data_IF_086572479333
#
_entry.id   IF_086572479333
#
_cell.length_a   1.000
_cell.length_b   1.000
_cell.length_c   1.000
_cell.angle_alpha   90.00
_cell.angle_beta   90.00
_cell.angle_gamma   90.00
#
_symmetry.space_group_name_H-M   'P 1'
#
loop_
_entity.id
_entity.type
_entity.pdbx_description
1 polymer ?
#
# COMPACT_ATOMS: atom_id res chain seq x y z
N UNK A 1 9.90 -7.55 -22.49
CA UNK A 1 9.67 -8.33 -20.87
C UNK A 1 8.34 -8.82 -21.23
N UNK A 2 7.97 -9.12 -22.10
CA UNK A 2 6.29 -9.99 -22.13
C UNK A 2 6.42 -11.56 -22.74
N UNK A 3 7.82 -12.23 -23.33
CA UNK A 3 7.99 -13.69 -23.10
C UNK A 3 8.34 -14.17 -21.94
N UNK A 4 8.50 -13.70 -21.14
CA UNK A 4 9.44 -14.71 -19.72
C UNK A 4 8.07 -14.89 -19.08
N UNK A 5 7.36 -14.39 -18.79
CA UNK A 5 5.84 -14.38 -18.21
C UNK A 5 4.64 -15.41 -19.21
N UNK A 6 5.30 -15.72 -20.19
CA UNK A 6 3.90 -16.33 -20.77
C UNK A 6 3.54 -17.45 -20.42
N UNK A 7 4.48 -18.67 -19.52
CA UNK A 7 4.94 -19.38 -19.10
C UNK A 7 2.99 -19.68 -17.58
N UNK A 8 3.22 -18.65 -17.52
CA UNK A 8 2.05 -17.98 -15.89
C UNK A 8 0.69 -17.97 -16.89
N UNK A 9 0.36 -18.03 -18.03
CA UNK A 9 -0.79 -18.32 -18.56
C UNK A 9 -1.67 -19.58 -18.58
N UNK A 10 -0.98 -20.55 -17.87
CA UNK A 10 -1.83 -21.59 -17.90
C UNK A 10 -2.13 -21.68 -16.40
N UNK A 11 -1.98 -20.64 -15.56
CA UNK A 11 -2.05 -20.77 -13.88
C UNK A 11 -3.09 -19.94 -13.86
N UNK A 12 -3.01 -18.67 -14.45
CA UNK A 12 -3.50 -17.22 -14.69
C UNK A 12 -4.58 -17.26 -15.49
N UNK A 13 -5.92 -17.25 -14.89
CA UNK A 13 -6.97 -17.06 -15.56
C UNK A 13 -7.40 -15.88 -16.65
N UNK A 14 -6.73 -14.79 -15.88
CA UNK A 14 -6.90 -13.64 -16.49
C UNK A 14 -5.60 -12.83 -16.91
N UNK A 15 -4.93 -13.42 -17.71
CA UNK A 15 -3.41 -13.74 -17.59
C UNK A 15 -2.82 -12.06 -18.84
N UNK A 16 -3.94 -11.73 -19.67
CA UNK A 16 -4.06 -10.29 -20.02
C UNK A 16 -3.97 -9.07 -18.89
N UNK A 17 -4.79 -9.28 -17.83
CA UNK A 17 -5.11 -8.16 -16.73
C UNK A 17 -3.83 -8.34 -15.86
N UNK A 18 -3.18 -9.84 -15.44
CA UNK A 18 -1.90 -9.18 -14.74
C UNK A 18 -1.04 -8.75 -15.79
N UNK A 19 -0.42 -8.84 -17.06
CA UNK A 19 0.33 -7.93 -18.15
C UNK A 19 -0.01 -7.11 -18.12
N UNK A 20 -0.69 -6.45 -18.14
CA UNK A 20 -1.33 -4.73 -17.73
C UNK A 20 -1.02 -4.39 -16.18
N UNK A 21 -1.33 -5.66 -15.24
CA UNK A 21 -0.57 -4.96 -13.48
C UNK A 21 1.27 -4.65 -14.00
N UNK A 22 1.15 -5.50 -14.32
CA UNK A 22 2.88 -5.55 -14.23
C UNK A 22 3.48 -3.94 -14.91
N UNK A 23 2.71 -3.50 -15.78
CA UNK A 23 3.26 -1.90 -16.12
C UNK A 23 2.93 -1.11 -14.89
N UNK A 24 2.05 -1.20 -13.91
CA UNK A 24 1.73 0.23 -13.41
C UNK A 24 2.60 0.03 -12.22
N UNK A 25 2.79 1.12 -11.66
CA UNK A 25 3.47 1.66 -10.66
C UNK A 25 2.88 0.66 -9.32
N UNK A 26 3.68 -0.15 -8.54
CA UNK A 26 3.59 -0.05 -7.15
C UNK A 26 2.84 0.71 -6.57
N UNK A 27 1.50 0.33 -5.59
CA UNK A 27 0.85 1.13 -5.10
C UNK A 27 1.48 1.52 -3.57
N UNK A 28 1.56 2.69 -3.01
CA UNK A 28 2.22 2.50 -1.86
C UNK A 28 1.25 2.61 -0.76
N UNK A 29 1.97 1.43 0.22
CA UNK A 29 1.17 0.86 1.32
C UNK A 29 1.37 1.29 2.64
N UNK A 30 1.11 1.76 4.15
CA UNK A 30 1.98 2.05 5.16
C UNK A 30 0.99 1.02 5.89
N UNK A 31 1.87 0.15 7.03
CA UNK A 31 1.02 -0.22 8.27
C UNK A 31 1.69 -0.02 9.66
N UNK A 32 0.69 0.42 9.66
CA UNK A 32 1.07 0.92 11.67
C UNK A 32 1.16 0.55 12.33
N UNK A 33 2.20 0.34 13.18
CA UNK A 33 2.33 -0.46 14.41
C UNK A 33 1.89 -0.61 15.71
N UNK A 34 0.97 -1.81 15.80
CA UNK A 34 0.15 -1.46 17.29
C UNK A 34 1.32 -1.42 18.33
N UNK A 35 2.48 -1.97 18.50
CA UNK A 35 2.63 -2.05 19.56
C UNK A 35 3.62 -0.46 19.76
N UNK A 36 3.45 0.32 18.99
CA UNK A 36 4.15 1.84 19.18
C UNK A 36 3.12 2.81 19.40
N UNK A 37 2.14 2.94 18.32
CA UNK A 37 0.49 3.53 18.68
C UNK A 37 -0.61 2.59 18.23
N UNK A 38 -1.42 3.16 18.62
CA UNK A 38 -3.10 2.88 18.73
C UNK A 38 -3.46 3.58 17.26
N UNK A 39 -3.90 2.80 16.31
CA UNK A 39 -4.30 3.03 14.49
C UNK A 39 -5.13 4.18 14.92
N UNK A 40 -5.76 4.45 15.14
CA UNK A 40 -6.92 5.47 14.91
C UNK A 40 -6.23 6.95 15.18
N UNK A 41 -5.17 7.32 16.11
CA UNK A 41 -4.35 8.21 16.65
C UNK A 41 -3.54 8.42 15.03
N UNK A 42 -2.81 7.52 14.81
CA UNK A 42 -1.79 7.27 14.05
C UNK A 42 -2.68 7.72 12.45
N UNK A 43 -3.89 7.54 12.31
CA UNK A 43 -4.39 7.69 10.79
C UNK A 43 -4.86 9.45 11.14
N UNK A 44 -5.45 9.94 12.18
CA UNK A 44 -5.87 11.31 12.22
C UNK A 44 -4.84 12.07 12.23
N UNK A 45 -3.31 11.54 13.20
CA UNK A 45 -2.30 12.47 12.57
C UNK A 45 -1.92 12.74 11.23
N UNK A 46 -2.08 11.68 10.07
CA UNK A 46 -1.13 11.69 9.14
C UNK A 46 -2.36 12.47 8.03
N UNK A 47 -3.56 12.14 8.63
CA UNK A 47 -5.03 13.14 7.68
C UNK A 47 -4.81 14.54 8.06
N UNK A 48 -4.55 14.05 9.06
CA UNK A 48 -4.33 16.09 9.66
C UNK A 48 -3.08 16.86 8.80
N UNK A 49 -2.12 16.17 8.15
CA UNK A 49 -1.14 16.64 7.79
C UNK A 49 -1.52 16.78 6.20
N UNK A 50 -2.54 16.50 5.89
CA UNK A 50 -3.43 16.47 4.33
C UNK A 50 -3.11 15.08 3.74
N UNK A 51 -2.78 14.31 4.26
CA UNK A 51 -2.23 13.17 3.17
C UNK A 51 -3.43 12.62 3.95
N UNK A 52 -3.97 11.58 2.73
CA UNK A 52 -4.87 11.06 2.38
C UNK A 52 -4.80 9.36 2.86
N UNK A 53 -5.53 8.63 3.44
CA UNK A 53 -5.58 7.37 4.05
C UNK A 53 -6.45 6.69 3.46
N UNK A 54 -6.55 5.45 2.15
CA UNK A 54 -7.71 4.61 2.22
C UNK A 54 -7.61 3.17 2.95
N UNK A 55 -8.42 2.64 3.86
CA UNK A 55 -8.32 1.17 4.16
C UNK A 55 -7.77 0.47 2.85
N UNK A 56 -6.73 -0.52 2.86
CA UNK A 56 -6.34 -1.59 1.98
C UNK A 56 -7.39 -2.89 2.41
N UNK A 57 -7.60 -2.86 3.34
CA UNK A 57 -8.64 -4.18 3.09
C UNK A 57 -9.59 -4.05 4.71
N UNK A 58 -10.44 -4.45 4.39
CA UNK A 58 -11.75 -4.70 5.83
C UNK A 58 -11.00 -5.57 6.76
N UNK A 59 -9.95 -6.20 6.48
CA UNK A 59 -9.79 -7.30 7.44
C UNK A 59 -8.47 -7.20 8.64
N UNK A 60 -7.95 -6.54 7.76
CA UNK A 60 -6.62 -5.46 8.00
C UNK A 60 -6.51 -4.28 8.76
N UNK A 61 -7.16 -3.52 9.99
CA UNK A 61 -7.22 -2.18 10.63
C UNK A 61 -6.13 -1.71 10.26
N UNK A 62 -4.70 -2.24 10.27
CA UNK A 62 -3.52 -1.20 10.17
C UNK A 62 -2.91 -1.12 9.15
N UNK A 63 -3.41 -2.15 7.87
CA UNK A 63 -2.82 -1.64 6.50
C UNK A 63 -3.93 -0.57 5.95
N UNK A 64 -3.00 0.20 5.07
CA UNK A 64 -3.48 1.72 4.60
C UNK A 64 -2.86 1.84 3.25
N UNK A 65 -3.61 2.29 2.38
CA UNK A 65 -3.37 3.00 1.05
C UNK A 65 -2.68 4.17 1.26
N UNK A 66 -2.01 4.72 0.29
CA UNK A 66 -1.52 6.26 0.64
C UNK A 66 -1.12 6.74 -0.30
N UNK A 67 -2.19 6.53 -1.64
CA UNK A 67 -2.25 7.19 -3.25
C UNK A 67 -1.05 8.58 -3.39
N UNK A 68 -1.44 9.36 -2.72
CA UNK A 68 -0.84 10.95 -2.26
C UNK A 68 0.45 10.62 -1.87
N UNK A 69 1.02 9.58 -1.10
CA UNK A 69 2.26 9.79 -0.84
C UNK A 69 3.07 9.36 -1.55
N UNK A 70 4.41 9.87 -1.68
CA UNK A 70 5.21 9.23 -2.63
C UNK A 70 6.30 8.52 -2.01
N UNK A 71 6.60 8.93 -0.65
CA UNK A 71 7.86 8.26 0.20
C UNK A 71 7.19 8.85 1.41
N UNK A 72 6.84 7.34 1.63
CA UNK A 72 6.33 7.33 3.34
C UNK A 72 7.47 7.72 4.45
N UNK A 73 8.96 7.11 4.10
CA UNK A 73 9.82 7.08 5.05
C UNK A 73 10.78 8.50 5.12
N UNK A 74 9.89 9.69 4.87
CA UNK A 74 10.41 10.55 5.26
C UNK A 74 9.03 11.33 6.22
N UNK A 75 8.35 10.65 6.74
CA UNK A 75 7.38 10.72 7.29
C UNK A 75 7.95 10.46 8.90
N UNK A 76 7.72 11.78 10.15
CA UNK A 76 8.60 11.77 11.05
C UNK A 76 7.30 10.07 11.93
N UNK A 77 6.22 10.06 11.51
CA UNK A 77 5.89 9.12 11.90
C UNK A 77 6.07 7.51 11.41
N UNK A 78 7.05 7.45 10.41
CA UNK A 78 8.14 6.36 9.93
C UNK A 78 9.10 5.74 11.14
N UNK A 79 9.64 6.70 11.68
CA UNK A 79 10.45 6.57 13.14
C UNK A 79 9.45 6.43 14.12
N UNK A 80 8.39 6.60 14.40
CA UNK A 80 8.07 6.91 15.64
C UNK A 80 6.76 5.71 15.56
N UNK A 81 5.85 5.34 14.55
CA UNK A 81 4.70 4.66 14.66
C UNK A 81 4.45 3.69 13.40
N UNK A 82 4.30 4.08 12.48
CA UNK A 82 4.79 3.12 10.95
C UNK A 82 5.62 2.54 11.14
#
# INVERSE_FOLDING_TARGET
MTNIFKCYREIIPEFGRFQESLHKPLPTHIRINRIKAETDSVVKSIEGKGIHLEKASEKHDTLYLTPTLKSPGNLIEYFLCI
#
